data_IF_155711535603
#
_entry.id   IF_155711535603
#
_cell.length_a   1.000
_cell.length_b   1.000
_cell.length_c   1.000
_cell.angle_alpha   90.00
_cell.angle_beta   90.00
_cell.angle_gamma   90.00
#
_symmetry.space_group_name_H-M   'P 1'
#
loop_
_entity.id
_entity.type
_entity.pdbx_description
1 polymer ?
#
# COMPACT_ATOMS: atom_id res chain seq x y z
N UNK A 1 -22.67 -11.42 49.76
CA UNK A 1 -21.69 -12.40 49.15
C UNK A 1 -20.53 -12.07 47.62
N UNK A 2 -19.68 -11.91 48.03
CA UNK A 2 -18.76 -10.98 46.68
C UNK A 2 -17.67 -12.43 46.41
N UNK A 3 -18.15 -12.84 44.95
CA UNK A 3 -17.42 -13.55 44.40
C UNK A 3 -16.13 -12.76 44.11
N UNK A 4 -14.87 -13.67 44.68
CA UNK A 4 -14.01 -13.31 43.75
C UNK A 4 -13.58 -13.94 42.82
N UNK A 5 -13.63 -13.80 41.23
CA UNK A 5 -12.90 -13.95 40.05
C UNK A 5 -11.34 -13.90 40.08
N UNK A 6 -11.02 -14.59 40.61
CA UNK A 6 -9.86 -15.68 40.37
C UNK A 6 -9.25 -15.65 38.49
N UNK A 7 -8.70 -14.05 38.32
CA UNK A 7 -7.92 -13.96 37.28
C UNK A 7 -6.38 -14.98 37.27
N UNK A 8 -6.57 -16.23 36.52
CA UNK A 8 -5.46 -16.76 36.81
C UNK A 8 -4.39 -16.06 35.50
N UNK A 9 -3.29 -15.44 35.61
CA UNK A 9 -2.84 -14.86 35.59
C UNK A 9 -1.26 -15.76 35.07
N UNK A 10 -0.98 -16.63 33.62
CA UNK A 10 -0.46 -17.49 33.45
C UNK A 10 0.42 -16.99 32.92
N UNK A 11 1.69 -17.43 34.25
CA UNK A 11 2.85 -17.25 34.36
C UNK A 11 3.72 -17.27 33.30
N UNK A 12 4.95 -16.57 32.84
CA UNK A 12 4.96 -16.44 31.22
C UNK A 12 5.87 -17.71 31.25
N UNK A 13 6.63 -18.35 31.55
CA UNK A 13 7.45 -19.47 31.97
C UNK A 13 6.22 -20.50 31.81
N UNK A 14 5.05 -20.95 31.96
CA UNK A 14 4.09 -21.74 31.66
C UNK A 14 3.98 -21.75 29.69
N UNK A 15 3.95 -20.44 29.39
CA UNK A 15 3.58 -20.28 28.02
C UNK A 15 5.02 -20.86 27.47
N UNK A 16 5.95 -20.15 28.03
CA UNK A 16 7.26 -20.77 27.39
C UNK A 16 7.25 -22.26 26.55
N UNK A 17 6.69 -23.08 28.67
CA UNK A 17 7.29 -24.19 28.77
C UNK A 17 5.88 -25.18 27.51
N UNK A 18 4.80 -24.91 27.52
CA UNK A 18 3.75 -25.09 26.15
C UNK A 18 3.83 -25.00 25.06
N UNK A 19 4.84 -23.98 24.65
CA UNK A 19 5.45 -23.47 23.50
C UNK A 19 6.67 -24.70 23.11
N UNK A 20 7.39 -25.05 23.99
CA UNK A 20 8.32 -25.92 23.95
C UNK A 20 7.92 -27.35 23.75
N UNK A 21 7.13 -27.70 24.67
CA UNK A 21 6.22 -29.08 24.51
C UNK A 21 5.42 -29.08 23.04
N UNK A 22 4.64 -27.93 22.42
CA UNK A 22 3.99 -28.09 21.58
C UNK A 22 4.85 -28.40 20.32
N UNK A 23 6.59 -27.47 20.09
CA UNK A 23 7.11 -27.89 19.12
C UNK A 23 8.01 -28.83 19.46
N UNK A 24 8.21 -29.77 20.33
CA UNK A 24 8.51 -31.15 20.64
C UNK A 24 7.18 -32.13 19.99
N UNK A 25 6.06 -31.82 20.26
CA UNK A 25 5.05 -32.64 20.06
C UNK A 25 5.10 -32.71 18.30
N UNK A 26 5.18 -31.55 17.65
CA UNK A 26 5.23 -31.47 16.27
C UNK A 26 6.19 -31.75 15.73
N UNK A 27 7.34 -31.96 16.41
CA UNK A 27 8.74 -33.04 16.10
C UNK A 27 8.33 -34.13 15.88
N UNK A 28 7.91 -34.87 16.76
CA UNK A 28 7.74 -36.41 16.97
C UNK A 28 6.80 -36.23 16.13
N UNK A 29 5.97 -35.95 16.02
CA UNK A 29 4.58 -36.44 14.84
C UNK A 29 5.21 -35.74 13.36
N UNK A 30 6.18 -35.14 13.14
CA UNK A 30 6.84 -34.91 12.00
C UNK A 30 7.59 -35.82 11.89
N UNK A 31 8.43 -36.71 12.44
CA UNK A 31 9.54 -37.63 12.10
C UNK A 31 8.74 -39.28 12.17
N UNK A 32 7.82 -39.10 12.63
CA UNK A 32 6.76 -40.52 12.18
C UNK A 32 6.01 -40.23 11.25
N UNK A 33 5.99 -39.05 10.55
CA UNK A 33 5.15 -39.12 9.23
C UNK A 33 6.31 -39.23 8.48
N UNK A 34 7.75 -38.84 8.03
CA UNK A 34 8.89 -39.01 7.55
C UNK A 34 9.56 -40.30 7.91
N UNK A 35 9.07 -41.27 8.62
CA UNK A 35 9.51 -42.46 8.67
C UNK A 35 8.64 -43.72 8.02
N UNK A 36 7.35 -43.08 7.72
CA UNK A 36 6.20 -43.68 6.90
C UNK A 36 6.55 -43.54 5.70
N UNK A 37 7.18 -42.85 5.09
CA UNK A 37 7.21 -42.04 3.73
C UNK A 37 6.38 -41.24 3.43
N UNK A 38 5.62 -40.66 4.26
CA UNK A 38 4.10 -39.83 3.72
C UNK A 38 5.17 -38.59 3.21
N UNK A 39 5.74 -37.80 3.45
CA UNK A 39 6.09 -36.43 3.30
C UNK A 39 7.23 -36.53 2.69
N UNK A 40 7.43 -36.21 0.86
CA UNK A 40 8.20 -35.95 0.32
C UNK A 40 8.85 -34.31 0.20
N UNK A 41 10.49 -34.44 -0.04
CA UNK A 41 10.80 -33.43 0.19
C UNK A 41 10.56 -31.82 -0.31
N UNK A 42 9.22 -31.68 -1.32
CA UNK A 42 8.66 -30.96 -1.68
C UNK A 42 7.50 -30.31 -1.32
N UNK A 43 6.79 -30.90 -0.07
CA UNK A 43 6.32 -30.46 1.35
C UNK A 43 6.74 -29.66 2.64
N UNK A 44 7.78 -30.18 2.83
CA UNK A 44 8.99 -29.33 3.52
C UNK A 44 9.32 -28.22 3.08
N UNK A 45 9.14 -27.68 1.64
CA UNK A 45 9.30 -26.35 1.39
C UNK A 45 7.95 -25.76 1.21
N UNK A 46 7.14 -26.48 1.35
CA UNK A 46 5.45 -25.73 1.20
C UNK A 46 5.37 -25.48 2.77
N UNK A 47 5.80 -26.40 3.77
CA UNK A 47 5.57 -25.80 5.04
C UNK A 47 6.99 -24.89 5.36
N UNK A 48 8.02 -25.21 5.16
CA UNK A 48 8.85 -24.17 5.33
C UNK A 48 8.63 -22.19 4.87
N UNK A 49 7.54 -22.21 3.50
CA UNK A 49 7.16 -21.01 3.30
C UNK A 49 6.16 -20.54 4.35
N UNK A 50 5.19 -21.67 4.81
CA UNK A 50 3.98 -21.31 5.48
C UNK A 50 5.10 -21.27 7.23
N UNK A 51 5.90 -21.22 7.55
CA UNK A 51 6.78 -21.70 8.46
C UNK A 51 7.03 -19.80 8.54
N UNK A 52 8.32 -19.68 7.50
CA UNK A 52 8.63 -18.23 7.33
C UNK A 52 7.33 -17.27 6.92
N UNK A 53 6.38 -17.77 6.94
CA UNK A 53 5.26 -16.45 6.52
C UNK A 53 4.27 -16.70 7.91
N UNK A 54 4.55 -16.93 9.01
CA UNK A 54 3.90 -17.16 10.73
C UNK A 54 4.70 -16.41 10.97
N UNK A 55 6.55 -16.64 11.28
CA UNK A 55 7.02 -16.12 11.76
C UNK A 55 7.45 -14.73 12.16
N UNK A 56 7.18 -14.41 11.17
CA UNK A 56 7.77 -12.56 11.06
C UNK A 56 6.24 -11.84 10.83
N UNK A 57 6.31 -10.76 12.15
CA UNK A 57 5.14 -9.79 12.78
C UNK A 57 4.33 -9.88 11.29
N UNK A 58 2.88 -10.60 11.92
CA UNK A 58 1.63 -10.19 11.44
C UNK A 58 1.13 -9.46 10.06
N UNK A 59 1.73 -8.85 9.29
CA UNK A 59 1.46 -8.28 8.20
C UNK A 59 0.09 -8.58 7.59
N UNK A 60 -1.35 -8.21 8.34
CA UNK A 60 -1.83 -8.85 7.39
C UNK A 60 -2.12 -8.12 6.04
N UNK A 61 -1.99 -9.28 4.47
CA UNK A 61 -2.31 -8.93 3.69
C UNK A 61 -3.38 -8.42 3.29
N UNK A 62 -3.50 -7.85 2.05
CA UNK A 62 -4.48 -7.16 1.68
C UNK A 62 -5.60 -8.50 1.09
N UNK A 63 -6.91 -8.17 1.40
CA UNK A 63 -8.28 -9.09 1.41
C UNK A 63 -8.29 -8.78 0.01
N UNK A 64 -8.48 -7.60 -0.81
CA UNK A 64 -8.65 -7.06 -2.23
C UNK A 64 -7.59 -6.31 -2.47
N UNK A 65 -7.81 -5.80 -3.72
CA UNK A 65 -6.70 -4.77 -4.10
C UNK A 65 -7.37 -3.93 -5.12
N UNK A 66 -7.91 -2.42 -4.63
CA UNK A 66 -8.00 -1.45 -5.42
C UNK A 66 -7.36 -0.71 -6.60
N UNK A 67 -7.13 -0.46 -7.61
CA UNK A 67 -6.68 0.04 -9.00
C UNK A 67 -6.99 1.76 -9.05
N UNK A 68 -6.37 2.85 -8.52
CA UNK A 68 -6.51 3.94 -8.90
C UNK A 68 -5.44 4.49 -9.59
N UNK A 69 -5.45 5.49 -10.30
CA UNK A 69 -5.08 6.31 -11.51
C UNK A 69 -5.14 7.54 -10.55
N UNK A 70 -4.17 8.56 -10.66
CA UNK A 70 -3.85 9.56 -10.49
C UNK A 70 -4.41 10.90 -11.59
N UNK A 71 -5.65 11.67 -10.87
CA UNK A 71 -5.55 12.89 -11.62
C UNK A 71 -5.04 13.71 -12.84
N UNK A 72 -4.02 13.02 -13.81
CA UNK A 72 -3.31 13.52 -14.93
C UNK A 72 -3.93 13.51 -16.54
N UNK A 73 -3.79 14.94 -16.90
CA UNK A 73 -4.21 14.77 -18.39
C UNK A 73 -3.55 14.38 -19.28
N UNK A 74 -1.91 13.22 -18.85
CA UNK A 74 -1.21 12.77 -19.50
C UNK A 74 -1.37 11.11 -19.27
N UNK A 75 -2.42 10.69 -18.85
CA UNK A 75 -3.02 9.27 -18.06
C UNK A 75 -3.02 8.47 -19.45
N UNK A 76 -2.33 7.41 -19.71
CA UNK A 76 -2.75 6.55 -20.71
C UNK A 76 -4.04 5.91 -20.49
N UNK A 77 -4.43 5.51 -21.51
CA UNK A 77 -6.36 4.89 -21.94
C UNK A 77 -6.13 3.71 -21.07
N UNK A 78 -4.90 2.80 -20.93
CA UNK A 78 -5.07 1.64 -19.89
C UNK A 78 -5.61 2.27 -18.79
N UNK A 79 -4.97 3.03 -18.21
CA UNK A 79 -4.47 3.45 -17.10
C UNK A 79 -6.32 4.50 -16.60
N UNK A 80 -6.54 4.89 -17.59
CA UNK A 80 -8.32 5.00 -17.31
C UNK A 80 -9.27 3.94 -17.15
N UNK A 81 -8.89 3.33 -17.95
CA UNK A 81 -10.00 1.91 -18.09
C UNK A 81 -10.21 1.45 -16.68
N UNK A 82 -8.81 1.35 -16.27
CA UNK A 82 -8.56 0.16 -14.85
C UNK A 82 -8.93 1.07 -13.71
N UNK A 83 -9.53 1.97 -13.69
CA UNK A 83 -9.99 3.24 -12.73
C UNK A 83 -10.83 2.34 -12.16
N UNK A 84 -10.81 2.29 -10.44
CA UNK A 84 -11.78 1.32 -9.66
C UNK A 84 -11.90 0.17 -10.12
N UNK A 85 -10.55 -0.37 -10.96
CA UNK A 85 -10.84 -1.95 -10.20
C UNK A 85 -10.18 -2.06 -9.47
N UNK A 86 -11.16 -3.63 -8.91
CA UNK A 86 -11.35 -4.34 -7.40
C UNK A 86 -10.82 -5.42 -7.89
N UNK A 87 -9.23 -6.25 -7.50
CA UNK A 87 -9.08 -7.23 -7.88
C UNK A 87 -8.61 -8.35 -6.76
N UNK A 88 -8.82 -9.56 -6.62
CA UNK A 88 -8.99 -10.24 -6.04
C UNK A 88 -6.98 -10.57 -5.64
N UNK A 89 -6.26 -10.94 -4.80
CA UNK A 89 -4.77 -11.55 -4.64
C UNK A 89 -4.64 -12.47 -5.15
N UNK A 90 -5.19 -13.30 -5.78
CA UNK A 90 -5.26 -14.83 -6.50
C UNK A 90 -4.91 -13.93 -8.00
N UNK A 91 -5.30 -13.29 -8.75
CA UNK A 91 -5.50 -12.65 -9.69
C UNK A 91 -4.35 -11.96 -9.99
N UNK A 92 -3.48 -10.89 -9.58
CA UNK A 92 -2.71 -10.14 -9.28
C UNK A 92 -1.69 -10.90 -9.53
N UNK A 93 -1.12 -12.22 -9.48
CA UNK A 93 0.20 -13.12 -9.67
C UNK A 93 -0.27 -13.54 -11.36
N UNK A 94 -1.64 -13.22 -12.03
CA UNK A 94 -1.41 -13.23 -13.40
C UNK A 94 -0.85 -12.27 -13.64
N UNK A 95 0.22 -12.52 -14.53
CA UNK A 95 1.14 -11.68 -15.66
C UNK A 95 0.27 -10.54 -16.71
N UNK A 96 -0.76 -11.27 -16.99
CA UNK A 96 -1.74 -10.03 -18.02
C UNK A 96 -2.21 -8.56 -16.83
N UNK A 97 -2.53 -8.89 -15.71
CA UNK A 97 -2.48 -8.14 -15.42
C UNK A 97 -2.05 -6.90 -14.39
N UNK A 98 -0.03 -6.98 -14.85
CA UNK A 98 0.53 -6.14 -14.88
C UNK A 98 1.11 -5.77 -15.69
N UNK A 99 0.49 -6.07 -17.02
CA UNK A 99 1.24 -5.81 -19.09
C UNK A 99 0.00 -5.20 -19.46
N UNK A 100 -1.21 -4.78 -19.06
CA UNK A 100 -1.95 -3.71 -19.70
C UNK A 100 -1.92 -2.48 -19.15
N UNK A 101 -0.68 -2.01 -18.47
CA UNK A 101 -0.32 -0.58 -17.95
C UNK A 101 1.68 -0.70 -18.98
N UNK A 102 1.24 -0.28 -20.38
CA UNK A 102 2.01 0.20 -21.32
C UNK A 102 3.18 1.04 -20.66
N UNK A 103 4.63 0.50 -21.32
CA UNK A 103 6.29 0.99 -20.32
C UNK A 103 5.90 2.58 -21.24
N UNK A 104 5.13 3.06 -20.91
CA UNK A 104 5.12 4.52 -21.82
C UNK A 104 5.31 5.37 -20.29
N UNK A 105 6.40 6.22 -20.29
CA UNK A 105 7.06 6.88 -19.31
C UNK A 105 5.75 7.79 -18.67
N UNK A 106 5.41 6.95 -17.49
CA UNK A 106 4.10 7.98 -16.77
C UNK A 106 3.24 7.50 -16.52
N UNK A 107 2.23 6.18 -16.77
CA UNK A 107 1.05 5.83 -16.15
C UNK A 107 1.43 5.52 -14.46
N UNK A 108 0.48 6.33 -13.86
CA UNK A 108 0.98 6.18 -12.51
C UNK A 108 -0.07 6.02 -11.74
N UNK A 109 -0.32 4.58 -11.73
CA UNK A 109 -1.47 3.97 -11.31
C UNK A 109 -0.79 3.09 -10.29
N UNK A 110 -1.38 3.34 -8.80
CA UNK A 110 -1.40 3.01 -7.78
C UNK A 110 -2.33 1.99 -7.44
N UNK A 111 -1.91 0.66 -6.51
CA UNK A 111 -3.08 -0.34 -6.32
C UNK A 111 -2.81 -0.38 -4.61
N UNK A 112 -3.86 0.05 -4.10
CA UNK A 112 -4.09 0.32 -2.92
C UNK A 112 -4.75 -1.18 -2.49
N UNK A 113 -4.25 -1.65 -1.11
CA UNK A 113 -5.00 -2.69 -0.81
C UNK A 113 -6.26 -2.30 0.37
N UNK A 114 -7.05 -3.16 0.41
CA UNK A 114 -8.28 -3.42 1.08
C UNK A 114 -7.99 -4.66 1.85
N UNK A 115 -8.04 -3.77 3.30
CA UNK A 115 -7.99 -5.22 4.88
C UNK A 115 -8.90 -5.38 5.08
N UNK A 116 -9.05 -6.56 5.88
CA UNK A 116 -10.22 -7.35 6.36
C UNK A 116 -11.08 -6.28 7.73
N UNK A 117 -10.07 -4.99 8.20
CA UNK A 117 -11.09 -4.07 9.23
C UNK A 117 -11.88 -3.42 8.47
N UNK A 118 -11.78 -3.15 6.91
CA UNK A 118 -12.40 -2.00 6.16
C UNK A 118 -13.91 -2.43 6.36
N UNK A 119 -14.53 -1.28 6.26
CA UNK A 119 -16.15 -1.57 6.15
C UNK A 119 -17.04 -2.40 4.79
N UNK A 120 -18.05 -3.26 4.58
CA UNK A 120 -18.15 -3.94 3.49
C UNK A 120 -17.40 -4.89 2.69
N UNK A 121 -16.00 -5.17 3.23
CA UNK A 121 -14.74 -5.97 2.33
C UNK A 121 -15.57 -6.90 2.01
N UNK A 122 -16.08 -8.10 3.33
CA UNK A 122 -16.53 -9.60 3.04
C UNK A 122 -17.39 -9.40 2.03
N UNK A 123 -18.68 -8.36 1.61
CA UNK A 123 -19.68 -8.11 0.51
C UNK A 123 -18.87 -8.00 -0.54
N UNK A 124 -18.07 -6.59 -0.71
CA UNK A 124 -17.16 -6.53 -1.87
C UNK A 124 -16.46 -7.73 -2.30
N UNK A 125 -15.63 -8.61 -1.55
CA UNK A 125 -14.94 -9.77 -1.95
C UNK A 125 -16.32 -10.63 -2.31
N UNK A 126 -17.14 -10.73 -2.04
CA UNK A 126 -18.22 -12.02 -3.01
C UNK A 126 -18.37 -12.00 -4.18
N UNK A 127 -18.96 -10.11 -4.54
CA UNK A 127 -19.18 -9.60 -5.27
C UNK A 127 -17.90 -9.81 -6.63
N UNK A 128 -17.03 -9.60 -5.79
CA UNK A 128 -15.34 -9.70 -6.89
C UNK A 128 -15.65 -11.11 -6.68
N UNK A 129 -15.47 -12.27 -6.11
CA UNK A 129 -15.43 -13.28 -6.57
C UNK A 129 -16.48 -14.46 -7.60
N UNK A 130 -18.00 -13.67 -7.24
CA UNK A 130 -18.81 -13.60 -8.60
C UNK A 130 -18.93 -13.17 -9.83
N UNK A 131 -17.86 -12.11 -9.85
CA UNK A 131 -17.78 -11.32 -11.47
C UNK A 131 -16.46 -12.10 -11.69
N UNK A 132 -16.25 -13.09 -11.18
CA UNK A 132 -14.81 -13.45 -11.83
C UNK A 132 -13.57 -13.32 -11.77
N UNK A 133 -13.20 -12.25 -10.29
CA UNK A 133 -12.25 -12.15 -9.52
C UNK A 133 -11.68 -10.30 -9.98
N UNK A 134 -12.46 -9.89 -10.57
CA UNK A 134 -12.12 -8.11 -11.01
C UNK A 134 -13.62 -7.87 -11.01
N UNK A 135 -13.69 -6.75 -10.04
CA UNK A 135 -14.97 -5.41 -10.48
C UNK A 135 -14.62 -4.33 -10.49
N UNK A 136 -15.57 -3.87 -11.38
CA UNK A 136 -14.87 -2.17 -11.50
C UNK A 136 -16.48 -1.19 -10.96
N UNK A 137 -15.66 -0.57 -9.66
CA UNK A 137 -16.36 0.52 -8.98
C UNK A 137 -16.15 1.85 -9.55
N UNK A 138 -17.64 1.97 -9.52
CA UNK A 138 -18.08 3.53 -10.23
C UNK A 138 -16.94 4.69 -9.48
N UNK A 139 -16.90 5.90 -9.58
CA UNK A 139 -16.73 7.14 -8.76
C UNK A 139 -17.21 7.10 -7.43
N UNK A 140 -18.81 6.92 -7.39
CA UNK A 140 -19.88 7.26 -6.16
C UNK A 140 -19.63 5.49 -5.23
N UNK A 141 -19.48 4.60 -5.60
CA UNK A 141 -18.98 3.94 -5.01
C UNK A 141 -17.92 3.66 -4.19
N UNK A 142 -16.62 4.39 -4.96
CA UNK A 142 -15.46 4.52 -4.63
C UNK A 142 -15.48 5.74 -3.36
N UNK A 143 -15.97 6.47 -3.49
CA UNK A 143 -16.08 8.22 -2.69
C UNK A 143 -17.02 7.00 -1.33
N UNK A 144 -18.12 6.47 -1.52
CA UNK A 144 -19.27 5.99 -0.31
C UNK A 144 -18.04 5.06 0.45
N UNK A 145 -17.33 3.84 -0.24
CA UNK A 145 -16.19 3.35 -0.01
C UNK A 145 -15.14 3.88 1.46
N UNK A 146 -14.96 5.01 0.69
CA UNK A 146 -13.66 5.86 1.34
C UNK A 146 -14.74 6.66 2.28
N UNK A 147 -15.81 6.95 2.75
CA UNK A 147 -16.55 7.86 3.74
C UNK A 147 -17.01 6.70 4.43
N UNK A 148 -17.45 5.48 4.45
CA UNK A 148 -17.77 4.71 5.30
C UNK A 148 -16.40 4.02 6.29
N UNK A 149 -15.08 3.72 5.35
CA UNK A 149 -13.99 3.34 5.92
C UNK A 149 -13.53 4.96 7.10
N UNK A 150 -13.66 6.02 6.60
CA UNK A 150 -13.38 7.08 7.30
C UNK A 150 -14.03 7.29 8.63
N UNK A 151 -15.27 7.35 8.09
CA UNK A 151 -16.64 6.90 9.36
C UNK A 151 -16.01 6.29 10.47
N UNK A 152 -15.93 5.01 9.98
CA UNK A 152 -15.80 3.29 10.95
C UNK A 152 -14.45 3.19 11.24
N UNK A 153 -12.90 3.46 10.71
CA UNK A 153 -12.08 3.05 10.88
C UNK A 153 -11.59 4.17 11.80
N UNK A 154 -10.75 3.82 13.08
CA UNK A 154 -10.17 5.02 14.01
C UNK A 154 -9.09 5.02 13.54
N UNK A 155 -8.64 6.62 13.48
CA UNK A 155 -7.18 7.04 12.67
C UNK A 155 -6.36 6.40 13.51
N UNK A 156 -5.89 5.79 14.58
CA UNK A 156 -5.19 4.87 15.73
C UNK A 156 -4.84 3.73 14.69
N UNK A 157 -5.60 3.32 13.75
CA UNK A 157 -5.38 1.76 13.22
C UNK A 157 -4.42 1.79 11.98
N UNK A 158 -3.90 0.43 11.51
CA UNK A 158 -3.12 -0.10 10.91
C UNK A 158 -4.00 0.50 9.26
N UNK A 159 -2.85 0.59 8.37
CA UNK A 159 -3.56 0.74 7.61
C UNK A 159 -3.89 2.38 6.86
N UNK A 160 -3.60 3.65 7.74
CA UNK A 160 -4.22 4.76 7.44
C UNK A 160 -3.47 5.42 6.17
N UNK A 161 -2.07 4.92 5.69
CA UNK A 161 -2.19 5.87 4.78
C UNK A 161 -2.46 5.46 3.24
N UNK A 162 -2.78 4.00 3.26
CA UNK A 162 -4.57 3.46 2.26
C UNK A 162 -5.61 4.31 2.36
N UNK A 163 -5.84 5.04 3.20
CA UNK A 163 -7.50 5.11 3.73
C UNK A 163 -6.85 6.72 3.08
N UNK A 164 -5.89 7.47 3.50
CA UNK A 164 -5.33 8.71 3.23
C UNK A 164 -4.92 9.06 1.81
N UNK A 165 -4.58 7.70 0.99
CA UNK A 165 -4.59 7.50 -0.46
C UNK A 165 -5.46 8.02 -0.83
N UNK A 166 -6.76 6.92 -0.44
CA UNK A 166 -8.13 6.94 -1.46
C UNK A 166 -8.70 8.18 -1.37
N UNK A 167 -9.06 8.61 0.05
CA UNK A 167 -9.51 10.00 0.16
C UNK A 167 -8.86 10.99 -0.51
N UNK A 168 -7.52 11.06 -0.45
CA UNK A 168 -6.34 12.64 -1.97
C UNK A 168 -7.30 12.27 -3.11
N UNK A 169 -7.00 10.76 -3.40
CA UNK A 169 -8.04 10.66 -5.05
C UNK A 169 -9.32 10.92 -4.99
N UNK A 170 -10.10 10.75 -4.58
CA UNK A 170 -11.97 10.77 -4.30
C UNK A 170 -11.48 12.80 -4.25
N UNK A 171 -10.80 12.97 -3.21
CA UNK A 171 -11.14 14.46 -3.31
C UNK A 171 -10.35 16.11 -4.84
N UNK A 172 -9.31 14.89 -5.39
CA UNK A 172 -8.95 16.00 -6.22
C UNK A 172 -9.68 17.01 -7.45
N UNK A 173 -10.73 16.41 -7.14
CA UNK A 173 -12.17 16.97 -8.11
C UNK A 173 -13.06 17.96 -7.72
N UNK A 174 -12.69 17.76 -6.40
CA UNK A 174 -14.12 18.49 -5.41
C UNK A 174 -13.31 19.02 -4.44
N UNK A 175 -12.26 18.70 -4.08
CA UNK A 175 -11.85 19.99 -3.03
C UNK A 175 -10.57 19.00 -3.04
N UNK A 176 -9.60 20.26 -3.75
CA UNK A 176 -7.69 20.47 -3.51
C UNK A 176 -7.57 20.36 -2.08
N UNK A 177 -7.77 21.21 -1.80
CA UNK A 177 -7.46 21.45 0.54
C UNK A 177 -7.26 20.36 0.60
N UNK A 178 -8.49 19.28 0.54
CA UNK A 178 -8.42 17.92 1.62
C UNK A 178 -7.06 17.34 0.76
N UNK A 179 -7.29 16.94 -0.81
CA UNK A 179 -6.86 16.36 -1.45
C UNK A 179 -5.07 16.16 -0.91
N UNK A 180 -4.62 17.78 -0.65
CA UNK A 180 -3.47 18.44 -0.49
C UNK A 180 -3.02 17.60 1.09
N UNK A 181 -3.88 17.94 2.12
CA UNK A 181 -3.67 17.11 3.43
C UNK A 181 -3.74 15.63 3.26
N UNK A 182 -5.20 14.68 2.68
CA UNK A 182 -4.99 13.51 2.29
C UNK A 182 -3.06 13.06 2.15
N UNK A 183 -2.74 13.50 0.78
CA UNK A 183 -1.35 13.34 0.63
C UNK A 183 -0.35 13.44 1.58
N UNK A 184 -0.13 14.98 2.42
CA UNK A 184 1.10 15.25 3.00
C UNK A 184 0.71 14.05 4.29
N UNK A 185 -0.61 13.73 5.07
CA UNK A 185 -0.82 12.41 5.93
C UNK A 185 0.02 11.59 4.87
N UNK A 186 -0.33 10.68 3.74
CA UNK A 186 0.05 9.80 3.54
C UNK A 186 1.71 9.58 3.34
N UNK A 187 2.74 10.57 3.32
CA UNK A 187 3.85 10.65 3.20
C UNK A 187 4.28 10.66 4.90
N UNK A 188 3.91 11.54 5.81
CA UNK A 188 4.21 11.19 7.04
C UNK A 188 3.78 9.83 8.04
N UNK A 189 2.95 9.55 7.20
CA UNK A 189 2.12 8.37 8.04
C UNK A 189 2.34 6.73 7.43
N UNK A 190 2.55 6.49 6.81
CA UNK A 190 3.23 5.33 5.85
C UNK A 190 4.20 4.80 6.28
N UNK A 191 3.51 3.48 6.80
CA UNK A 191 4.84 1.82 7.32
C UNK A 191 4.60 0.82 6.48
N UNK A 192 5.98 -0.04 6.79
CA UNK A 192 6.17 -1.24 6.33
C UNK A 192 5.58 -0.96 4.46
N UNK A 193 4.77 -2.14 4.38
CA UNK A 193 3.60 -2.31 2.97
C UNK A 193 3.43 -0.74 2.32
N UNK A 194 2.76 -0.01 3.59
CA UNK A 194 2.32 0.95 2.68
C UNK A 194 3.27 2.30 2.25
N UNK A 195 4.75 1.64 2.86
CA UNK A 195 5.66 2.67 2.03
C UNK A 195 5.48 2.70 0.14
N UNK A 196 4.56 1.44 -0.15
CA UNK A 196 4.93 1.86 -1.48
C UNK A 196 4.00 3.21 -2.21
N UNK A 197 3.40 3.75 -1.43
CA UNK A 197 2.44 4.75 -1.71
C UNK A 197 3.18 6.13 -1.56
N UNK A 198 4.15 6.33 -0.66
CA UNK A 198 4.85 7.67 -0.35
C UNK A 198 5.75 8.15 -1.58
N UNK A 199 6.08 7.56 -2.49
CA UNK A 199 6.23 8.09 -4.02
C UNK A 199 5.62 8.51 -4.69
N UNK A 200 4.12 8.04 -4.94
CA UNK A 200 3.12 8.29 -6.00
C UNK A 200 2.44 9.56 -5.11
N UNK A 201 2.65 9.82 -3.61
CA UNK A 201 1.98 11.11 -3.41
C UNK A 201 2.75 11.86 -3.25
N UNK A 202 4.46 11.94 -3.41
CA UNK A 202 4.80 13.04 -3.29
C UNK A 202 4.93 13.77 -5.07
N UNK A 203 5.10 12.56 -6.09
CA UNK A 203 4.84 13.35 -7.30
C UNK A 203 3.31 13.84 -7.51
N UNK A 204 2.27 13.02 -6.98
CA UNK A 204 1.00 13.58 -7.30
C UNK A 204 0.97 15.31 -6.27
N UNK A 205 1.28 15.07 -4.78
CA UNK A 205 1.46 16.34 -3.98
C UNK A 205 2.32 17.62 -4.92
N UNK A 206 3.30 17.47 -5.41
CA UNK A 206 3.93 18.30 -6.26
C UNK A 206 3.37 18.70 -7.18
N UNK A 207 2.52 18.06 -8.01
CA UNK A 207 1.92 18.37 -9.02
C UNK A 207 1.01 18.85 -8.93
N UNK A 208 -0.07 18.93 -8.23
CA UNK A 208 -1.16 19.42 -7.61
C UNK A 208 -0.84 20.83 -6.87
N UNK A 209 -0.27 20.89 -6.13
CA UNK A 209 0.47 22.10 -5.79
C UNK A 209 0.78 23.15 -7.01
N UNK A 210 1.27 22.96 -7.80
CA UNK A 210 1.81 23.59 -9.11
C UNK A 210 0.78 23.64 -9.73
N UNK A 211 -0.44 22.65 -10.04
CA UNK A 211 -1.66 23.38 -10.91
C UNK A 211 -2.13 23.91 -10.32
N UNK A 212 -1.79 24.04 -8.87
CA UNK A 212 -2.87 25.05 -8.30
C UNK A 212 -2.47 26.57 -7.99
N UNK A 213 -1.14 26.42 -8.88
CA UNK A 213 0.25 28.08 -8.40
C UNK A 213 0.47 28.63 -7.30
N UNK A 214 0.44 27.27 -6.16
CA UNK A 214 1.15 27.53 -4.82
C UNK A 214 2.29 26.58 -5.42
N UNK A 215 3.16 27.25 -6.05
CA UNK A 215 4.30 27.41 -6.46
C UNK A 215 5.85 27.11 -5.74
N UNK A 216 5.99 28.14 -4.42
CA UNK A 216 6.60 27.91 -3.04
C UNK A 216 6.57 26.21 -2.64
N UNK A 217 5.36 25.71 -2.06
CA UNK A 217 5.14 24.79 -1.52
C UNK A 217 5.40 23.55 -2.55
N UNK A 218 4.87 23.45 -3.74
CA UNK A 218 5.64 22.70 -4.84
C UNK A 218 6.86 22.39 -4.79
N UNK A 219 7.69 23.43 -4.79
CA UNK A 219 9.01 23.33 -4.94
C UNK A 219 9.56 22.91 -3.40
N UNK A 220 8.78 23.16 -2.49
CA UNK A 220 9.78 22.15 -0.96
C UNK A 220 9.04 21.15 -0.90
N UNK A 221 8.16 20.81 -1.43
CA UNK A 221 7.67 19.63 -1.46
C UNK A 221 8.68 18.26 -2.64
N UNK A 222 9.13 19.15 -3.68
CA UNK A 222 10.48 18.31 -4.61
C UNK A 222 11.72 18.47 -3.80
N UNK A 223 11.74 19.33 -2.86
CA UNK A 223 13.12 19.43 -2.60
C UNK A 223 13.32 18.40 -0.99
N UNK A 224 11.72 17.93 -0.29
CA UNK A 224 11.65 17.09 0.97
C UNK A 224 11.86 15.68 0.07
N UNK A 225 10.96 15.51 -0.73
CA UNK A 225 12.04 14.11 -1.68
C UNK A 225 13.08 13.95 -2.19
N UNK A 226 14.05 15.20 -2.67
CA UNK A 226 15.33 14.74 -2.60
C UNK A 226 16.30 14.67 -1.27
N UNK A 227 15.35 14.98 -0.54
CA UNK A 227 16.21 14.97 1.38
C UNK A 227 15.55 13.70 1.45
N UNK A 228 14.56 13.11 1.54
CA UNK A 228 14.08 11.73 1.88
C UNK A 228 14.88 10.55 0.92
N UNK A 229 15.21 10.85 0.00
CA UNK A 229 15.73 10.01 -0.90
C UNK A 229 17.11 9.65 -1.36
N UNK A 230 17.62 10.88 -0.85
CA UNK A 230 19.57 11.01 -1.00
C UNK A 230 20.23 9.86 -1.64
N UNK A 231 19.72 8.46 -0.62
CA UNK A 231 20.19 7.45 -0.66
C UNK A 231 19.20 6.40 -1.38
N UNK A 232 18.48 6.58 -2.39
CA UNK A 232 17.56 5.23 -2.53
C UNK A 232 17.90 4.06 -2.33
N UNK A 233 17.38 2.97 -1.56
CA UNK A 233 17.59 1.73 -0.84
C UNK A 233 16.23 1.01 -0.79
N UNK A 234 16.20 -0.40 -1.33
CA UNK A 234 14.94 -1.22 -0.94
C UNK A 234 13.93 -1.33 -1.71
N UNK A 235 12.78 -1.75 -1.88
CA UNK A 235 11.96 -1.96 -2.49
C UNK A 235 11.04 -0.98 -2.67
N UNK A 236 11.03 -0.01 -1.71
CA UNK A 236 10.08 1.15 -1.68
C UNK A 236 11.04 2.64 -2.27
N UNK A 237 12.12 2.32 -2.98
CA UNK A 237 13.07 3.28 -3.62
C UNK A 237 12.48 4.01 -4.92
N UNK A 238 12.03 5.16 -5.00
CA UNK A 238 12.02 5.98 -5.98
C UNK A 238 13.08 5.46 -7.64
N UNK A 239 12.03 4.71 -8.57
CA UNK A 239 12.99 4.57 -9.99
C UNK A 239 13.22 6.01 -10.21
N UNK A 240 14.26 5.79 -11.45
CA UNK A 240 15.36 6.94 -12.21
C UNK A 240 14.19 7.89 -12.84
N UNK A 241 13.26 7.14 -13.12
CA UNK A 241 11.91 8.30 -14.29
C UNK A 241 11.24 9.04 -12.68
N UNK A 242 11.05 8.86 -11.63
CA UNK A 242 10.88 9.29 -10.95
C UNK A 242 11.58 9.94 -10.11
N UNK A 243 13.07 10.48 -10.28
CA UNK A 243 14.08 10.88 -10.14
C UNK A 243 14.08 12.06 -11.32
N UNK A 244 13.98 11.74 -12.37
CA UNK A 244 13.93 12.32 -13.63
C UNK A 244 13.00 13.44 -13.48
N UNK A 245 11.69 12.75 -13.34
CA UNK A 245 10.42 13.88 -13.38
C UNK A 245 10.36 14.65 -12.59
N UNK A 246 11.22 14.09 -10.97
CA UNK A 246 11.04 15.26 -9.55
C UNK A 246 12.29 16.71 -10.45
N UNK A 247 13.08 15.65 -11.19
CA UNK A 247 13.73 17.04 -11.08
C UNK A 247 13.50 18.31 -12.63
N UNK A 248 13.03 17.50 -13.51
CA UNK A 248 12.40 18.59 -14.75
C UNK A 248 11.42 19.39 -13.52
N UNK A 249 10.57 18.96 -12.65
CA UNK A 249 9.73 19.49 -12.12
C UNK A 249 10.60 20.88 -10.85
N UNK A 250 11.44 20.40 -10.54
CA UNK A 250 12.24 21.10 -9.94
C UNK A 250 12.93 22.07 -10.63
N UNK A 251 13.18 22.23 -11.87
CA UNK A 251 14.25 23.19 -13.03
C UNK A 251 12.89 23.73 -13.26
N UNK A 252 11.71 23.78 -13.35
CA UNK A 252 10.48 24.43 -14.18
C UNK A 252 10.41 24.99 -12.89
N UNK A 253 9.86 25.00 -11.60
CA UNK A 253 9.88 25.56 -10.86
C UNK A 253 10.70 26.42 -10.23
N UNK A 254 11.85 26.19 -10.74
CA UNK A 254 13.30 27.19 -10.24
C UNK A 254 13.11 28.60 -11.43
N UNK A 255 12.76 28.10 -12.27
CA UNK A 255 12.40 29.09 -13.36
C UNK A 255 11.36 30.13 -13.00
N UNK A 256 10.11 29.66 -13.02
CA UNK A 256 8.77 30.72 -12.39
C UNK A 256 9.05 31.27 -11.06
N UNK A 257 9.89 30.54 -10.17
CA UNK A 257 10.18 31.11 -9.12
C UNK A 257 10.98 32.61 -9.22
N UNK A 258 11.97 32.80 -10.25
CA UNK A 258 12.84 33.10 -10.70
C UNK A 258 14.04 33.09 -9.79
N UNK A 259 14.43 31.86 -9.41
CA UNK A 259 15.65 31.35 -8.46
C UNK A 259 16.55 30.83 -9.48
N UNK A 260 17.47 31.31 -9.28
CA UNK A 260 19.05 30.54 -9.61
C UNK A 260 19.42 29.49 -9.06
N UNK A 261 19.46 28.69 -10.01
CA UNK A 261 19.41 26.64 -9.95
C UNK A 261 20.82 26.15 -10.13
N UNK A 262 21.35 25.74 -9.30
CA UNK A 262 22.43 24.96 -9.88
C UNK A 262 21.72 23.47 -10.11
N UNK A 263 21.94 22.60 -10.35
CA UNK A 263 20.76 21.53 -10.93
C UNK A 263 21.31 20.12 -10.15
N UNK A 264 20.59 19.82 -9.06
CA UNK A 264 20.73 18.96 -8.30
C UNK A 264 20.58 17.22 -9.18
N UNK A 265 21.74 16.95 -9.76
CA UNK A 265 22.11 15.52 -10.69
C UNK A 265 21.25 14.45 -10.27
N UNK A 266 20.83 13.60 -10.79
CA UNK A 266 20.59 12.10 -10.64
C UNK A 266 22.17 11.37 -9.81
N UNK A 267 22.11 10.98 -8.94
CA UNK A 267 22.93 10.43 -8.40
C UNK A 267 23.48 9.02 -9.70
N UNK A 268 24.47 9.34 -9.76
CA UNK A 268 25.63 8.26 -10.67
C UNK A 268 25.62 7.05 -9.21
#
# INVERSE_FOLDING_TARGET
MSGVVATVVLQEELQSFLAILGLLFTWELHDLEVRKGCIKPADLLKLVLLFRTVSLVREELPRLYLRLTLRNSERCQACCESQGEVILPSDLRDRSHRRRHGISRGCRCVLLGIYAEWPGVEELSREVTDAGGTLRLKPEALQELWRESETQMTPQKRHRATLFMLGAVCAEATNIKRAVACYRAVIAYAQGRELDYVVPAYLRLSYLLEACGMLREALDIVRAFFKTFKRPKGRYAPTEVHFIEMATRQERLHRLLGISSKPQSPIT
#
